data_IF_943342723891
#
_entry.id   IF_943342723891
#
_cell.length_a   1.000
_cell.length_b   1.000
_cell.length_c   1.000
_cell.angle_alpha   90.00
_cell.angle_beta   90.00
_cell.angle_gamma   90.00
#
_symmetry.space_group_name_H-M   'P 1'
#
loop_
_entity.id
_entity.type
_entity.pdbx_description
1 polymer ?
#
# COMPACT_ATOMS: atom_id res chain seq x y z
N UNK A 1 13.92 -11.42 -13.32
CA UNK A 1 13.62 -9.79 -13.68
C UNK A 1 15.22 -9.36 -13.09
N UNK A 2 15.58 -8.21 -13.89
CA UNK A 2 16.89 -7.81 -13.77
C UNK A 2 16.88 -6.11 -13.09
N UNK A 3 17.12 -5.28 -12.11
CA UNK A 3 17.23 -4.42 -11.72
C UNK A 3 18.58 -3.43 -11.81
N UNK A 4 18.68 -2.64 -12.31
CA UNK A 4 20.04 -1.43 -12.54
C UNK A 4 19.70 -0.21 -11.94
N UNK A 5 21.35 0.10 -11.13
CA UNK A 5 21.14 1.43 -10.80
C UNK A 5 21.15 1.51 -9.54
N UNK A 6 20.86 0.58 -8.55
CA UNK A 6 20.37 1.08 -7.19
C UNK A 6 21.53 1.85 -6.28
N UNK A 7 21.37 2.12 -5.63
CA UNK A 7 22.58 2.29 -4.24
C UNK A 7 22.77 1.43 -3.73
N UNK A 8 24.50 1.30 -3.27
CA UNK A 8 24.41 0.02 -2.34
C UNK A 8 23.80 0.01 -1.22
N UNK A 9 23.21 0.94 -0.47
CA UNK A 9 22.59 1.01 0.77
C UNK A 9 21.23 0.19 0.80
N UNK A 10 20.47 1.10 -0.42
CA UNK A 10 19.07 0.45 -0.70
C UNK A 10 19.02 -1.12 -1.55
N UNK A 11 20.23 -1.44 -2.04
CA UNK A 11 20.64 -3.14 -2.38
C UNK A 11 20.75 -3.57 -1.18
N UNK A 12 21.39 -3.45 -0.10
CA UNK A 12 21.63 -4.19 1.43
C UNK A 12 19.77 -4.06 1.81
N UNK A 13 19.60 -2.79 1.74
CA UNK A 13 18.22 -3.26 2.63
C UNK A 13 17.30 -3.96 2.11
N UNK A 14 17.25 -4.06 0.62
CA UNK A 14 15.66 -4.84 0.17
C UNK A 14 16.39 -6.71 0.29
N UNK A 15 18.19 -6.77 -0.05
CA UNK A 15 18.18 -8.23 0.44
C UNK A 15 17.99 -8.47 1.42
N UNK A 16 18.35 -8.03 2.56
CA UNK A 16 18.29 -8.07 3.53
C UNK A 16 16.95 -8.44 4.01
N UNK A 17 15.81 -7.64 3.55
CA UNK A 17 14.41 -7.88 3.59
C UNK A 17 13.98 -9.08 3.15
N UNK A 18 14.35 -9.39 1.56
CA UNK A 18 14.07 -10.53 0.88
C UNK A 18 14.28 -12.01 1.85
N UNK A 19 15.61 -11.78 2.03
CA UNK A 19 16.21 -12.81 2.94
C UNK A 19 15.75 -13.23 4.62
N UNK A 20 15.17 -11.88 5.32
CA UNK A 20 14.61 -12.28 6.80
C UNK A 20 13.33 -12.37 6.81
N UNK A 21 12.65 -11.35 5.58
CA UNK A 21 11.14 -11.46 5.78
C UNK A 21 10.96 -11.70 4.83
N UNK A 22 10.76 -11.48 3.32
CA UNK A 22 9.59 -12.43 1.84
C UNK A 22 9.97 -13.58 2.21
N UNK A 23 11.36 -14.48 2.52
CA UNK A 23 11.35 -15.97 1.57
C UNK A 23 11.13 -16.54 3.26
N UNK A 24 11.56 -15.96 4.22
CA UNK A 24 10.66 -17.09 5.58
C UNK A 24 9.10 -17.05 6.07
N UNK A 25 8.57 -15.68 5.09
CA UNK A 25 6.89 -15.47 5.54
C UNK A 25 6.30 -16.41 4.16
N UNK A 26 7.16 -16.90 3.60
CA UNK A 26 6.63 -17.22 2.29
C UNK A 26 5.57 -16.35 1.63
N UNK A 27 5.70 -15.19 1.03
CA UNK A 27 5.22 -14.40 0.43
C UNK A 27 5.33 -14.54 -0.71
N UNK A 28 4.50 -14.63 -1.75
CA UNK A 28 4.78 -14.56 -3.13
C UNK A 28 5.31 -13.12 -3.57
N UNK A 29 6.70 -13.48 -4.35
CA UNK A 29 7.49 -12.65 -4.44
C UNK A 29 8.46 -13.54 -5.60
N UNK A 30 9.36 -12.90 -6.62
CA UNK A 30 10.43 -13.62 -7.16
C UNK A 30 11.95 -13.76 -6.10
N UNK A 31 12.09 -14.78 -6.07
CA UNK A 31 13.22 -14.81 -5.29
C UNK A 31 14.27 -14.03 -5.76
N UNK A 32 15.48 -12.80 -4.73
CA UNK A 32 16.74 -12.41 -5.61
C UNK A 32 17.62 -13.48 -5.57
N UNK A 33 18.26 -14.10 -6.59
CA UNK A 33 19.00 -15.14 -6.68
C UNK A 33 20.70 -14.04 -7.14
N UNK A 34 21.00 -13.29 -7.42
CA UNK A 34 21.99 -12.71 -7.53
C UNK A 34 22.18 -11.07 -6.94
N UNK A 35 23.02 -10.69 -6.42
CA UNK A 35 23.98 -9.38 -6.60
C UNK A 35 24.60 -8.85 -7.29
N UNK A 36 24.89 -7.56 -8.51
CA UNK A 36 26.40 -7.77 -9.04
C UNK A 36 26.46 -6.38 -8.65
N UNK A 37 27.56 -6.41 -8.25
CA UNK A 37 28.43 -4.88 -8.08
C UNK A 37 28.76 -4.03 -9.63
N UNK A 38 28.05 -2.88 -9.94
CA UNK A 38 28.49 -2.14 -11.34
C UNK A 38 29.12 -0.69 -10.94
N UNK A 39 30.37 -0.60 -10.58
CA UNK A 39 30.90 0.31 -10.30
C UNK A 39 30.54 1.03 -8.70
N UNK A 40 30.28 2.23 -8.72
CA UNK A 40 29.38 3.21 -7.67
C UNK A 40 27.64 2.31 -7.55
N UNK A 41 27.05 1.56 -7.98
CA UNK A 41 25.85 0.78 -7.79
C UNK A 41 25.73 -0.58 -8.07
N UNK A 42 24.56 -0.89 -7.84
CA UNK A 42 24.44 -2.67 -7.76
C UNK A 42 22.92 -2.55 -9.06
N UNK A 43 23.16 -4.08 -9.19
CA UNK A 43 22.27 -4.58 -9.85
C UNK A 43 21.72 -5.93 -8.81
N UNK A 44 20.74 -6.20 -8.83
CA UNK A 44 19.55 -7.37 -8.26
C UNK A 44 18.46 -8.17 -9.30
N UNK A 45 19.25 -9.26 -9.43
CA UNK A 45 18.33 -10.29 -10.28
C UNK A 45 17.59 -11.19 -9.53
N UNK A 46 16.26 -10.83 -9.86
CA UNK A 46 15.78 -12.24 -9.47
C UNK A 46 15.35 -12.97 -10.16
N UNK A 47 14.11 -14.20 -9.93
CA UNK A 47 13.65 -15.28 -10.93
C UNK A 47 12.95 -14.44 -11.37
N UNK A 48 12.28 -14.65 -12.70
CA UNK A 48 11.34 -14.40 -13.70
C UNK A 48 10.10 -14.90 -12.98
N UNK A 49 8.93 -14.61 -13.28
CA UNK A 49 7.44 -14.80 -12.90
C UNK A 49 6.99 -14.88 -14.11
N UNK A 50 6.28 -15.67 -15.13
CA UNK A 50 5.79 -16.11 -15.98
C UNK A 50 4.04 -15.03 -15.43
N UNK A 51 3.80 -13.93 -16.30
CA UNK A 51 2.44 -13.28 -15.92
C UNK A 51 2.29 -12.17 -16.39
N UNK A 52 1.44 -11.20 -15.98
CA UNK A 52 1.54 -9.71 -16.59
C UNK A 52 0.81 -9.05 -14.79
N UNK A 53 1.67 -7.43 -15.23
CA UNK A 53 0.78 -6.68 -14.26
C UNK A 53 -0.72 -6.93 -14.25
N UNK A 54 -1.13 -6.66 -13.08
CA UNK A 54 -2.41 -6.97 -12.54
C UNK A 54 -3.67 -5.65 -13.28
N UNK A 55 -2.81 -4.48 -13.66
CA UNK A 55 -3.40 -3.40 -14.17
C UNK A 55 -4.12 -3.83 -15.77
N UNK A 56 -3.30 -4.90 -15.83
CA UNK A 56 -3.36 -5.22 -17.81
C UNK A 56 -4.56 -6.56 -18.03
N UNK A 57 -4.44 -7.15 -16.71
CA UNK A 57 -5.69 -8.07 -16.75
C UNK A 57 -7.21 -7.72 -17.07
N UNK A 58 -7.45 -6.43 -16.82
CA UNK A 58 -8.77 -6.02 -17.50
C UNK A 58 -10.24 -5.81 -16.56
N UNK A 59 -11.32 -6.02 -17.09
CA UNK A 59 -11.80 -5.97 -16.39
C UNK A 59 -12.67 -7.66 -15.13
N UNK A 60 -12.40 -6.97 -14.28
CA UNK A 60 -13.38 -8.21 -13.44
C UNK A 60 -11.60 -8.51 -12.64
N UNK A 61 -10.15 -7.99 -12.77
CA UNK A 61 -9.09 -7.94 -12.10
C UNK A 61 -9.43 -7.70 -10.24
N UNK A 62 -10.35 -7.68 -10.03
CA UNK A 62 -11.06 -7.21 -8.44
C UNK A 62 -11.11 -8.73 -7.82
N UNK A 63 -11.44 -9.75 -8.80
CA UNK A 63 -11.07 -11.27 -8.41
C UNK A 63 -9.65 -11.74 -7.54
N UNK A 64 -8.84 -11.00 -7.96
CA UNK A 64 -7.48 -11.08 -7.42
C UNK A 64 -7.03 -10.39 -6.42
N UNK A 65 -8.37 -9.31 -5.83
CA UNK A 65 -8.23 -8.69 -3.96
C UNK A 65 -8.07 -9.42 -3.39
N UNK A 66 -8.61 -10.74 -2.89
CA UNK A 66 -8.33 -11.68 -1.94
C UNK A 66 -7.01 -12.41 -1.76
N UNK A 67 -6.53 -12.93 -3.00
CA UNK A 67 -5.45 -13.52 -3.02
C UNK A 67 -3.81 -12.49 -2.88
N UNK A 68 -3.96 -11.19 -3.28
CA UNK A 68 -3.43 -10.28 -2.84
C UNK A 68 -3.26 -9.96 -1.68
N UNK A 69 -4.46 -9.89 -1.01
CA UNK A 69 -5.19 -10.06 0.85
C UNK A 69 -4.15 -11.25 1.63
N UNK A 70 -4.16 -12.14 1.04
CA UNK A 70 -3.96 -13.65 1.60
C UNK A 70 -2.14 -13.62 1.56
N UNK A 71 -1.33 -12.75 0.72
CA UNK A 71 0.35 -12.40 0.66
C UNK A 71 0.27 -11.33 2.19
N UNK A 72 -0.39 -10.14 1.89
CA UNK A 72 -0.78 -9.12 2.83
C UNK A 72 -0.39 -10.13 4.49
N UNK A 73 -1.38 -11.00 4.00
CA UNK A 73 -1.79 -11.31 5.51
C UNK A 73 -0.80 -11.95 6.13
N UNK A 74 -0.24 -13.23 5.50
CA UNK A 74 0.67 -13.94 5.51
C UNK A 74 2.29 -12.88 6.03
N UNK A 75 2.76 -11.49 5.69
CA UNK A 75 3.67 -11.04 5.74
C UNK A 75 3.21 -10.85 6.87
N UNK A 76 2.25 -9.84 7.54
CA UNK A 76 1.91 -9.12 8.72
C UNK A 76 2.17 -10.37 9.44
N UNK A 77 1.50 -11.79 9.53
CA UNK A 77 1.35 -12.43 11.02
C UNK A 77 3.01 -13.22 10.99
N UNK A 78 3.77 -13.03 9.80
CA UNK A 78 5.21 -13.24 9.95
C UNK A 78 5.79 -12.22 11.31
N UNK A 79 5.00 -11.24 10.54
CA UNK A 79 5.90 -10.15 11.23
C UNK A 79 5.18 -9.70 12.81
N UNK A 80 4.06 -10.28 13.03
CA UNK A 80 3.49 -10.42 14.33
C UNK A 80 3.76 -11.82 15.44
N UNK A 81 4.73 -13.08 14.67
CA UNK A 81 4.84 -14.13 15.23
C UNK A 81 6.50 -13.77 15.54
N UNK A 82 7.47 -12.82 15.07
CA UNK A 82 8.88 -12.53 15.24
C UNK A 82 9.35 -11.90 16.56
N UNK A 83 10.11 -12.33 17.27
CA UNK A 83 10.14 -11.33 18.75
C UNK A 83 10.79 -9.94 18.57
N UNK A 84 10.54 -9.37 19.48
CA UNK A 84 10.94 -7.79 19.34
C UNK A 84 12.52 -7.43 19.03
N UNK A 85 13.50 -8.53 18.78
CA UNK A 85 14.59 -8.65 18.22
C UNK A 85 14.66 -8.01 16.48
N UNK A 86 13.76 -8.69 16.46
CA UNK A 86 13.22 -8.17 14.39
C UNK A 86 13.01 -7.18 14.61
N UNK A 87 13.68 -5.88 15.05
CA UNK A 87 13.11 -4.69 14.77
C UNK A 87 13.72 -4.57 13.05
N UNK A 88 12.81 -5.04 12.15
CA UNK A 88 12.49 -4.84 10.73
C UNK A 88 12.25 -3.22 10.98
N UNK A 89 13.15 -2.57 10.83
CA UNK A 89 13.65 -1.18 10.87
C UNK A 89 12.29 -0.10 9.95
N UNK A 90 12.34 0.94 10.64
CA UNK A 90 11.52 2.02 9.35
C UNK A 90 11.83 1.65 7.86
N UNK A 91 11.00 0.52 7.50
CA UNK A 91 12.41 0.34 5.81
C UNK A 91 11.58 1.95 4.93
N UNK A 92 12.06 1.95 4.01
CA UNK A 92 12.23 3.18 3.59
C UNK A 92 10.80 4.06 2.92
N UNK A 93 9.62 2.79 3.00
CA UNK A 93 8.28 3.22 2.34
C UNK A 93 7.79 4.38 3.06
N UNK A 94 7.92 5.51 3.85
CA UNK A 94 7.57 6.88 4.31
C UNK A 94 7.37 8.00 3.15
N UNK A 95 7.69 7.19 1.69
CA UNK A 95 7.83 8.97 1.02
C UNK A 95 6.31 9.24 0.54
N UNK A 96 5.41 8.33 -0.10
CA UNK A 96 4.08 8.36 -0.61
C UNK A 96 3.05 8.71 0.52
N UNK A 97 3.27 8.14 1.85
CA UNK A 97 2.34 8.07 3.16
C UNK A 97 2.77 9.76 3.11
N UNK A 98 3.87 9.77 3.14
CA UNK A 98 4.03 11.59 3.62
C UNK A 98 3.71 12.49 3.06
N UNK A 99 3.77 12.22 1.81
CA UNK A 99 3.58 13.30 1.32
C UNK A 99 2.04 13.17 0.67
N UNK A 100 1.25 11.91 0.78
CA UNK A 100 -0.22 12.10 0.67
C UNK A 100 -0.57 13.16 1.98
N UNK A 101 0.36 12.53 3.34
CA UNK A 101 -0.48 13.42 4.49
C UNK A 101 0.19 14.85 4.75
N UNK A 102 1.01 14.87 3.78
CA UNK A 102 1.71 16.45 4.10
C UNK A 102 0.59 17.48 3.44
N UNK A 103 0.45 16.99 2.00
CA UNK A 103 -0.70 17.57 1.13
C UNK A 103 -1.87 18.08 1.71
N UNK A 104 -2.56 16.90 1.92
CA UNK A 104 -3.85 16.64 2.92
C UNK A 104 -3.72 17.62 4.18
N UNK A 105 -2.50 17.45 4.77
CA UNK A 105 -2.72 18.66 5.88
C UNK A 105 -2.40 20.57 5.07
N UNK A 106 -1.41 20.26 3.94
CA UNK A 106 -1.53 21.64 3.59
C UNK A 106 -2.98 22.25 2.92
N UNK A 107 -3.43 21.32 2.27
CA UNK A 107 -4.99 21.91 2.06
C UNK A 107 -5.87 22.21 2.84
N UNK A 108 -5.88 21.30 4.26
CA UNK A 108 -6.56 21.58 4.96
C UNK A 108 -6.24 23.34 5.94
N UNK A 109 -5.09 23.47 5.76
CA UNK A 109 -4.83 24.81 6.28
C UNK A 109 -4.63 26.08 5.23
N UNK A 110 -4.80 25.63 3.98
CA UNK A 110 -5.20 26.88 3.46
C UNK A 110 -7.02 27.22 2.93
N UNK A 111 -6.91 28.46 3.04
CA UNK A 111 -8.56 28.66 3.03
C UNK A 111 -9.36 28.96 1.73
N UNK A 112 -8.69 28.47 0.42
CA UNK A 112 -9.00 28.34 -0.42
C UNK A 112 -9.41 26.99 -1.15
N UNK A 113 -8.71 25.49 -0.61
CA UNK A 113 -8.50 23.95 -1.16
C UNK A 113 -9.36 23.60 0.05
N UNK A 114 -9.51 23.82 1.18
CA UNK A 114 -10.30 22.80 2.02
C UNK A 114 -11.74 23.64 2.37
N UNK A 115 -12.27 24.30 1.55
CA UNK A 115 -14.13 24.65 1.36
C UNK A 115 -14.99 23.86 2.03
N UNK A 116 -15.10 24.23 3.74
CA UNK A 116 -16.01 23.18 4.07
C UNK A 116 -15.12 22.14 4.78
N UNK A 117 -14.01 21.85 4.47
CA UNK A 117 -13.54 20.77 4.61
C UNK A 117 -12.43 20.47 6.27
N UNK A 118 -11.88 21.65 6.32
CA UNK A 118 -10.74 21.61 7.37
C UNK A 118 -11.16 20.42 8.39
N UNK A 119 -11.87 20.79 8.87
CA UNK A 119 -12.27 20.19 10.34
C UNK A 119 -12.15 18.61 10.12
N UNK A 120 -13.08 18.08 9.24
CA UNK A 120 -12.92 16.78 7.97
C UNK A 120 -11.33 16.35 8.46
N UNK A 121 -10.82 17.33 7.70
CA UNK A 121 -9.31 16.55 7.12
C UNK A 121 -8.91 16.38 8.33
N UNK A 122 -8.59 17.12 9.07
CA UNK A 122 -7.51 17.43 10.12
C UNK A 122 -8.13 15.61 11.15
N UNK A 123 -9.00 15.80 11.33
CA UNK A 123 -9.73 14.92 12.12
C UNK A 123 -9.50 13.24 11.39
N UNK A 124 -9.71 13.25 10.04
CA UNK A 124 -9.23 12.07 9.19
C UNK A 124 -7.77 12.12 9.36
N UNK A 125 -6.89 12.72 9.13
CA UNK A 125 -5.53 12.51 9.43
C UNK A 125 -4.96 11.86 10.92
N UNK A 126 -6.10 12.38 11.67
CA UNK A 126 -5.57 12.41 13.40
C UNK A 126 -5.78 10.72 13.19
N UNK A 127 -7.47 10.36 12.96
CA UNK A 127 -7.65 9.12 12.88
C UNK A 127 -6.77 8.00 12.18
N UNK A 128 -6.21 8.42 10.72
CA UNK A 128 -5.50 7.42 10.00
C UNK A 128 -3.74 7.35 11.09
N UNK A 129 -3.21 8.59 11.91
CA UNK A 129 -2.11 8.29 12.21
C UNK A 129 -2.32 7.60 13.39
N UNK A 130 -3.32 7.35 14.13
CA UNK A 130 -3.60 6.32 15.30
C UNK A 130 -4.12 4.83 15.29
N UNK A 131 -4.09 4.71 13.18
CA UNK A 131 -4.60 3.45 12.95
C UNK A 131 -3.10 1.93 13.23
N UNK A 132 -3.31 1.12 13.54
CA UNK A 132 -2.73 0.12 13.84
C UNK A 132 -1.14 -0.27 12.25
N UNK A 133 -0.39 -0.05 12.82
CA UNK A 133 1.12 0.15 12.38
C UNK A 133 0.75 -1.30 11.85
N UNK A 134 1.23 -2.15 10.35
CA UNK A 134 1.60 -3.41 10.22
C UNK A 134 2.62 -3.19 8.89
N UNK A 135 3.39 -4.72 8.99
CA UNK A 135 4.18 -4.50 7.71
C UNK A 135 3.55 -4.23 6.94
N UNK A 136 4.07 -3.73 6.06
CA UNK A 136 3.44 -3.06 4.18
C UNK A 136 4.45 -3.30 3.39
N UNK A 137 3.75 -3.27 1.71
CA UNK A 137 4.74 -2.86 0.78
C UNK A 137 5.56 -1.34 0.47
N UNK A 138 4.11 -0.96 0.87
CA UNK A 138 4.60 0.33 0.79
C UNK A 138 4.25 1.24 -0.89
N UNK A 139 3.97 0.03 -1.75
CA UNK A 139 4.18 0.83 -2.85
C UNK A 139 2.86 0.07 -3.81
N UNK A 140 2.19 -0.79 -2.96
CA UNK A 140 1.26 -1.68 -4.11
C UNK A 140 0.24 -1.54 -4.75
N UNK A 141 0.50 -0.35 -5.84
CA UNK A 141 0.02 -0.32 -7.11
C UNK A 141 -0.40 -1.59 -7.80
N UNK A 142 -1.30 -1.51 -8.91
CA UNK A 142 -1.85 -3.05 -9.40
C UNK A 142 -0.38 -3.34 -10.55
N UNK A 143 0.39 -2.41 -11.05
CA UNK A 143 1.48 -3.25 -11.52
C UNK A 143 2.14 -3.56 -10.98
N UNK A 144 2.41 -3.91 -9.69
CA UNK A 144 3.64 -4.60 -8.79
C UNK A 144 2.55 -6.12 -8.70
N UNK A 145 1.57 -6.04 -8.65
CA UNK A 145 1.19 -7.31 -8.62
C UNK A 145 1.20 -7.83 -10.08
N UNK A 146 2.01 -9.48 -10.20
CA UNK A 146 1.77 -10.08 -11.41
C UNK A 146 0.86 -11.55 -10.64
N UNK A 147 0.38 -11.50 -12.35
CA UNK A 147 -0.66 -12.68 -12.17
C UNK A 147 -0.22 -13.84 -13.82
N UNK A 148 -0.06 -14.92 -13.20
CA UNK A 148 -0.64 -15.78 -14.04
C UNK A 148 -1.70 -16.46 -14.03
N UNK A 149 -3.04 -15.61 -14.49
CA UNK A 149 -3.93 -16.50 -14.88
C UNK A 149 -4.30 -17.67 -15.26
N UNK A 150 -3.42 -18.46 -15.98
CA UNK A 150 -3.56 -20.15 -16.40
C UNK A 150 -3.10 -21.00 -15.35
N UNK A 151 -2.18 -20.10 -14.56
CA UNK A 151 -1.80 -20.93 -12.96
C UNK A 151 -2.76 -20.54 -11.98
N UNK A 152 -3.64 -19.52 -11.82
CA UNK A 152 -4.06 -19.04 -10.57
C UNK A 152 -3.16 -18.69 -9.48
N UNK A 153 -2.03 -17.82 -10.18
CA UNK A 153 -0.69 -17.60 -9.26
C UNK A 153 -0.77 -15.94 -9.26
N UNK A 154 -0.24 -15.92 -8.09
CA UNK A 154 0.10 -14.20 -8.33
C UNK A 154 1.89 -14.05 -7.56
N UNK A 155 2.19 -12.65 -7.59
CA UNK A 155 3.24 -12.48 -7.42
C UNK A 155 3.88 -10.84 -7.03
N UNK A 156 3.94 -10.66 -5.68
CA UNK A 156 4.37 -9.33 -5.60
C UNK A 156 5.79 -8.75 -5.66
N UNK A 157 5.72 -7.76 -6.49
CA UNK A 157 7.23 -7.19 -7.21
C UNK A 157 7.37 -5.71 -6.26
N UNK A 158 8.79 -4.90 -6.54
CA UNK A 158 8.92 -3.64 -6.07
C UNK A 158 8.81 -3.32 -4.75
N UNK A 159 9.15 -4.23 -3.85
CA UNK A 159 9.02 -4.55 -2.65
C UNK A 159 9.82 -2.93 -2.24
N UNK A 160 11.30 -2.20 -2.92
CA UNK A 160 11.81 -1.17 -2.86
C UNK A 160 11.46 -0.36 -1.23
N UNK A 161 9.94 0.03 -1.38
CA UNK A 161 9.17 0.89 -0.23
C UNK A 161 8.41 0.32 0.66
N UNK A 162 8.74 -1.01 1.38
CA UNK A 162 8.65 -1.80 2.40
C UNK A 162 8.76 -0.91 3.44
N UNK A 163 7.58 -0.99 4.44
CA UNK A 163 7.69 -0.15 5.94
C UNK A 163 6.42 -0.85 6.75
N UNK A 164 6.74 0.07 7.78
CA UNK A 164 5.40 -0.24 8.81
C UNK A 164 4.73 0.91 8.62
N UNK A 165 3.49 0.38 8.37
CA UNK A 165 2.13 1.65 7.46
C UNK A 165 0.94 1.51 8.27
N UNK A 166 -0.05 2.45 8.00
CA UNK A 166 -1.44 2.07 8.79
C UNK A 166 -1.78 0.99 8.08
N UNK A 167 -2.75 0.15 8.89
CA UNK A 167 -3.80 -0.32 8.11
C UNK A 167 -4.13 -0.01 7.23
N UNK A 168 -4.65 -1.04 6.32
CA UNK A 168 -5.45 -0.42 4.98
C UNK A 168 -4.00 0.51 3.73
N UNK A 169 -3.29 0.69 4.04
CA UNK A 169 -2.75 1.58 3.30
C UNK A 169 -2.57 1.05 1.75
N UNK A 170 -1.77 -0.42 1.62
CA UNK A 170 -1.46 -0.84 0.46
C UNK A 170 -3.09 -1.39 0.14
N UNK A 171 -3.79 -1.60 0.31
CA UNK A 171 -5.25 -2.21 -0.21
C UNK A 171 -5.50 -1.13 -0.89
N UNK A 172 -5.61 0.64 -0.34
CA UNK A 172 -5.88 1.65 -0.84
C UNK A 172 -5.56 2.08 -1.84
N UNK A 173 -4.52 1.66 -2.35
CA UNK A 173 -3.27 2.01 -3.34
C UNK A 173 -3.53 1.16 -4.28
N UNK A 174 -3.74 -0.43 -4.03
CA UNK A 174 -4.17 -1.44 -4.56
C UNK A 174 -5.50 -1.08 -5.82
N UNK A 175 -6.50 -0.69 -4.98
CA UNK A 175 -7.56 -0.75 -5.31
C UNK A 175 -8.05 1.14 -5.71
N UNK A 176 -6.58 2.07 -5.93
CA UNK A 176 -7.03 3.33 -6.77
C UNK A 176 -8.06 3.08 -7.74
N UNK A 177 -8.54 4.39 -7.74
CA UNK A 177 -9.57 4.55 -9.26
C UNK A 177 -10.80 3.30 -8.95
N UNK A 178 -10.67 2.92 -8.26
CA UNK A 178 -11.99 2.60 -7.65
C UNK A 178 -12.72 3.61 -6.92
N UNK A 179 -14.30 3.46 -6.84
CA UNK A 179 -14.92 4.11 -6.00
C UNK A 179 -14.88 3.81 -4.27
N UNK A 180 -15.23 4.38 -3.12
CA UNK A 180 -15.06 4.20 -2.28
C UNK A 180 -16.29 3.23 -1.52
N UNK A 181 -17.37 3.29 -2.21
CA UNK A 181 -18.52 2.22 -1.99
C UNK A 181 -18.23 0.82 -2.40
N UNK A 182 -17.14 0.26 -3.47
CA UNK A 182 -16.46 -0.45 -3.92
C UNK A 182 -15.08 -1.23 -3.32
N UNK A 183 -14.67 -0.23 -3.10
CA UNK A 183 -12.71 -0.71 -2.44
C UNK A 183 -13.04 -1.04 -0.87
N UNK A 184 -14.01 -0.20 0.13
CA UNK A 184 -13.82 -0.87 1.20
C UNK A 184 -14.79 -2.02 1.21
N UNK A 185 -15.74 -2.23 0.88
CA UNK A 185 -15.93 -3.92 0.97
C UNK A 185 -15.20 -4.91 0.55
N UNK A 186 -14.39 -4.59 -0.66
CA UNK A 186 -13.28 -5.55 -1.12
C UNK A 186 -12.49 -5.85 -0.22
N UNK A 187 -12.00 -4.91 0.22
CA UNK A 187 -10.76 -5.03 1.50
C UNK A 187 -11.12 -5.58 2.55
N UNK A 188 -12.34 -5.83 2.92
CA UNK A 188 -13.12 -6.48 3.97
C UNK A 188 -12.50 -6.63 5.05
N UNK A 189 -12.53 -7.37 6.14
CA UNK A 189 -11.53 -7.35 7.44
C UNK A 189 -12.17 -6.82 8.65
N UNK A 190 -10.90 -6.49 9.12
CA UNK A 190 -11.69 -5.53 10.75
C UNK A 190 -12.11 -3.94 10.54
N UNK A 191 -12.37 -3.32 11.69
CA UNK A 191 -13.08 -2.04 11.33
C UNK A 191 -12.17 -1.25 11.25
N UNK A 192 -10.56 -1.16 11.70
CA UNK A 192 -9.67 -0.43 11.24
C UNK A 192 -8.86 -0.32 9.74
N UNK A 193 -8.75 -1.49 9.33
CA UNK A 193 -8.75 -2.20 8.02
C UNK A 193 -9.28 -1.30 6.89
N UNK A 194 -11.02 -1.31 7.51
CA UNK A 194 -11.90 -0.43 6.63
C UNK A 194 -11.89 0.62 6.68
N UNK A 195 -11.74 1.29 7.96
CA UNK A 195 -11.14 2.64 7.74
C UNK A 195 -9.76 3.26 7.11
N UNK A 196 -9.03 2.64 7.39
CA UNK A 196 -7.80 3.26 6.18
C UNK A 196 -7.90 2.72 5.25
N UNK A 197 -8.52 1.89 4.46
CA UNK A 197 -9.19 2.23 2.94
C UNK A 197 -9.72 2.87 2.55
N UNK A 198 -10.90 3.24 3.72
CA UNK A 198 -12.01 4.54 2.82
C UNK A 198 -11.24 5.95 3.19
N UNK A 199 -10.38 6.34 4.60
CA UNK A 199 -9.57 7.04 4.72
C UNK A 199 -8.86 7.20 3.27
N UNK A 200 -7.69 6.37 3.15
CA UNK A 200 -6.46 6.53 2.19
C UNK A 200 -7.31 6.60 0.30
N UNK A 201 -8.67 5.99 0.65
CA UNK A 201 -9.14 6.48 -0.83
C UNK A 201 -9.93 7.71 -0.68
N UNK A 202 -10.25 8.58 0.10
CA UNK A 202 -10.68 9.53 -0.49
C UNK A 202 -9.23 10.56 -0.10
N UNK A 203 -8.53 10.01 0.31
CA UNK A 203 -7.16 11.09 -0.04
C UNK A 203 -6.71 11.09 -1.00
N UNK A 204 -6.21 9.91 -1.78
CA UNK A 204 -6.08 9.38 -3.34
C UNK A 204 -6.79 9.85 -3.89
N UNK A 205 -8.30 9.99 -4.16
CA UNK A 205 -9.07 10.68 -4.88
C UNK A 205 -8.90 11.74 -4.67
N UNK A 206 -8.61 12.89 -3.86
CA UNK A 206 -9.00 14.20 -3.26
C UNK A 206 -7.48 14.24 -4.19
N UNK A 207 -6.22 13.81 -4.36
CA UNK A 207 -5.28 14.55 -4.95
C UNK A 207 -5.62 14.30 -6.22
N UNK A 208 -6.37 13.16 -6.75
CA UNK A 208 -6.35 12.75 -8.29
C UNK A 208 -7.56 13.97 -8.49
N UNK A 209 -8.21 14.56 -8.12
CA UNK A 209 -9.54 14.90 -8.08
C UNK A 209 -9.99 16.13 -7.28
N UNK A 210 -9.35 17.38 -7.37
CA UNK A 210 -9.58 18.79 -6.53
C UNK A 210 -11.07 18.75 -6.11
N UNK A 211 -12.08 18.31 -6.76
CA UNK A 211 -13.55 18.97 -6.42
C UNK A 211 -14.55 18.06 -5.84
N UNK A 212 -13.59 16.53 -5.72
CA UNK A 212 -14.75 15.25 -5.23
C UNK A 212 -15.24 15.86 -3.89
N UNK A 213 -14.51 16.69 -2.84
CA UNK A 213 -15.46 17.49 -1.81
C UNK A 213 -17.16 17.92 -1.99
N UNK A 214 -17.52 18.26 -3.25
CA UNK A 214 -18.15 19.02 -3.35
C UNK A 214 -19.37 17.63 -4.12
N UNK A 215 -18.94 16.65 -4.57
CA UNK A 215 -19.56 15.46 -4.89
C UNK A 215 -20.53 14.51 -4.29
N UNK A 216 -21.54 13.91 -4.59
CA UNK A 216 -22.27 12.48 -3.74
C UNK A 216 -21.01 11.87 -3.37
N UNK A 217 -19.92 11.02 -4.24
CA UNK A 217 -18.83 10.22 -3.88
C UNK A 217 -18.16 10.76 -2.44
N UNK A 218 -17.60 12.21 -2.65
CA UNK A 218 -17.41 12.76 -1.60
C UNK A 218 -17.47 12.64 -0.21
N UNK A 219 -19.37 13.01 -0.25
CA UNK A 219 -19.57 13.09 0.48
C UNK A 219 -20.12 11.76 1.52
N UNK A 220 -19.94 10.82 0.66
CA UNK A 220 -20.56 9.54 0.84
C UNK A 220 -19.58 8.69 1.83
N UNK A 221 -18.28 8.96 1.10
CA UNK A 221 -16.99 8.60 1.71
C UNK A 221 -15.90 8.80 3.42
N UNK A 222 -16.53 10.41 2.83
CA UNK A 222 -16.50 11.00 4.07
C UNK A 222 -17.54 10.92 5.24
N UNK A 223 -18.87 10.43 5.04
CA UNK A 223 -19.56 9.67 5.99
C UNK A 223 -19.54 8.56 6.20
N UNK A 224 -18.70 8.05 5.56
CA UNK A 224 -18.52 6.31 5.76
C UNK A 224 -16.99 6.27 6.75
N UNK A 225 -16.27 6.96 6.62
CA UNK A 225 -15.19 7.36 7.18
C UNK A 225 -15.56 7.50 8.93
N UNK A 226 -16.89 8.49 9.36
CA UNK A 226 -16.86 8.74 10.39
C UNK A 226 -18.02 7.25 10.87
N UNK A 227 -18.60 6.79 10.47
CA UNK A 227 -19.59 5.47 10.46
C UNK A 227 -17.94 4.79 10.80
N UNK A 228 -17.52 4.59 10.21
CA UNK A 228 -16.18 2.86 10.89
C UNK A 228 -15.29 3.93 11.87
N UNK A 229 -15.34 5.05 12.09
CA UNK A 229 -14.52 5.60 13.33
C UNK A 229 -15.59 5.56 14.18
N UNK A 230 -16.76 4.70 14.70
CA UNK A 230 -17.34 4.68 15.50
C UNK A 230 -18.45 6.67 16.10
N UNK A 231 -18.03 7.78 15.26
CA UNK A 231 -19.22 8.59 15.30
C UNK A 231 -20.31 9.02 14.32
N UNK A 232 -21.16 8.71 15.23
CA UNK A 232 -22.40 9.25 14.66
C UNK A 232 -22.71 10.66 14.58
#
# INVERSE_FOLDING_TARGET
MARFGVAPRDADLLQHFHDRVLGPAGVASPALRQRVALDRRQALIFDFFPGQPLDRCGPGWEAWVPAVMAELSRLQQFNASQRPGLRVGAGPGRPLLHRLMRQALGDALSPGRARGERHFLLWLLARLWRLPRVLSHGDLHRENVLVDAERGELALIDWERWGQLPIGFDLALLMRGLPGEVAEPLAGGGRAQRLGVAGFTYLFQRLDRPGLVQTEEGRALRRRCRELAGHR
#
